data_IF_321630254919
#
_entry.id   IF_321630254919
#
_cell.length_a   1.000
_cell.length_b   1.000
_cell.length_c   1.000
_cell.angle_alpha   90.00
_cell.angle_beta   90.00
_cell.angle_gamma   90.00
#
_symmetry.space_group_name_H-M   'P 1'
#
loop_
_entity.id
_entity.type
_entity.pdbx_description
1 polymer ?
#
# COMPACT_ATOMS: atom_id res chain seq x y z
N UNK A 1 95.75 -2.54 -17.27
CA UNK A 1 94.55 -1.88 -16.82
C UNK A 1 93.33 -2.83 -16.38
N UNK A 2 92.44 -3.16 -15.89
CA UNK A 2 91.47 -4.22 -15.28
C UNK A 2 90.60 -2.93 -15.20
N UNK A 3 89.35 -3.21 -16.06
CA UNK A 3 87.84 -2.42 -16.03
C UNK A 3 86.80 -3.84 -15.38
N UNK A 4 86.61 -2.99 -13.92
CA UNK A 4 85.48 -3.77 -13.52
C UNK A 4 84.34 -3.80 -13.84
N UNK A 5 83.46 -4.58 -13.72
CA UNK A 5 82.05 -4.95 -13.85
C UNK A 5 81.06 -3.84 -12.84
N UNK A 6 79.98 -3.42 -13.66
CA UNK A 6 78.71 -3.08 -13.09
C UNK A 6 77.55 -3.39 -13.92
N UNK A 7 76.87 -4.05 -12.90
CA UNK A 7 75.24 -4.82 -13.79
C UNK A 7 74.11 -3.96 -13.21
N UNK A 8 73.49 -2.76 -13.53
CA UNK A 8 72.42 -2.30 -13.28
C UNK A 8 71.34 -3.29 -12.58
N UNK A 9 70.79 -4.24 -12.03
CA UNK A 9 69.58 -4.65 -11.28
C UNK A 9 68.73 -3.65 -11.64
N UNK A 10 67.51 -4.02 -12.25
CA UNK A 10 66.47 -3.83 -13.10
C UNK A 10 65.23 -3.87 -11.68
N UNK A 11 65.51 -2.89 -11.27
CA UNK A 11 64.13 -2.50 -10.30
C UNK A 11 63.12 -2.88 -10.62
N UNK A 12 62.52 -4.14 -10.12
CA UNK A 12 61.43 -4.89 -9.93
C UNK A 12 60.44 -3.57 -9.51
N UNK A 13 59.57 -3.33 -10.69
CA UNK A 13 58.40 -2.40 -9.85
C UNK A 13 57.54 -3.19 -9.06
N UNK A 14 57.15 -2.66 -7.80
CA UNK A 14 56.58 -2.98 -6.98
C UNK A 14 54.98 -3.05 -7.93
N UNK A 15 54.46 -3.75 -8.09
CA UNK A 15 52.91 -3.98 -8.43
C UNK A 15 52.25 -3.92 -7.25
N UNK A 16 51.58 -3.22 -6.77
CA UNK A 16 50.56 -2.74 -5.62
C UNK A 16 49.12 -3.41 -6.13
N UNK A 17 49.07 -4.45 -5.93
CA UNK A 17 47.83 -4.83 -5.67
C UNK A 17 46.61 -4.15 -5.56
N UNK A 18 46.27 -3.11 -6.63
CA UNK A 18 45.02 -2.74 -6.80
C UNK A 18 43.57 -2.89 -5.60
N UNK A 19 43.64 -2.43 -4.27
CA UNK A 19 42.69 -3.20 -3.67
C UNK A 19 41.28 -2.80 -4.37
N UNK A 20 40.73 -4.49 -4.50
CA UNK A 20 39.60 -4.91 -5.54
C UNK A 20 38.65 -4.33 -4.50
N UNK A 21 37.96 -3.40 -4.82
CA UNK A 21 36.97 -2.40 -3.89
C UNK A 21 35.50 -3.37 -4.54
N UNK A 22 35.29 -4.25 -3.51
CA UNK A 22 33.70 -5.00 -3.57
C UNK A 22 32.57 -3.91 -3.75
N UNK A 23 32.18 -3.81 -4.51
CA UNK A 23 31.03 -2.83 -4.94
C UNK A 23 29.86 -3.51 -4.95
N UNK A 24 28.44 -3.29 -3.97
CA UNK A 24 27.37 -3.29 -4.28
C UNK A 24 26.53 -2.40 -4.44
N UNK A 25 25.33 -2.84 -5.88
CA UNK A 25 24.41 -1.47 -6.29
C UNK A 25 23.20 -2.26 -6.00
N UNK A 26 22.30 -1.03 -5.36
CA UNK A 26 21.03 -1.38 -4.89
C UNK A 26 20.26 -0.02 -5.85
N UNK A 27 19.26 -1.19 -6.47
CA UNK A 27 18.37 0.19 -7.27
C UNK A 27 17.01 0.29 -6.82
N UNK A 28 17.09 1.54 -6.01
CA UNK A 28 15.81 2.43 -5.24
C UNK A 28 14.84 3.28 -6.22
N UNK A 29 13.82 2.87 -6.11
CA UNK A 29 12.98 3.56 -6.87
C UNK A 29 11.39 3.87 -5.95
N UNK A 30 11.44 5.51 -6.28
CA UNK A 30 10.12 5.90 -5.27
C UNK A 30 9.77 7.09 -6.35
N UNK A 31 8.39 7.35 -5.65
CA UNK A 31 7.89 8.51 -5.92
C UNK A 31 7.61 9.80 -5.58
N UNK A 32 8.60 10.83 -5.88
CA UNK A 32 7.90 12.12 -5.74
C UNK A 32 7.03 12.74 -6.21
N UNK A 33 6.15 13.62 -4.60
CA UNK A 33 4.82 13.79 -5.39
C UNK A 33 4.64 15.53 -5.07
N UNK A 34 5.54 16.29 -5.16
CA UNK A 34 5.58 17.78 -5.39
C UNK A 34 6.71 18.09 -6.38
N UNK A 35 7.41 17.26 -7.34
CA UNK A 35 7.91 17.99 -8.54
C UNK A 35 7.25 17.41 -10.01
N UNK A 36 6.18 18.03 -10.52
CA UNK A 36 5.51 17.72 -11.43
C UNK A 36 6.98 17.59 -12.84
N UNK A 37 6.59 16.00 -13.36
CA UNK A 37 7.13 15.75 -14.56
C UNK A 37 6.28 16.40 -15.52
N UNK A 38 7.69 16.74 -16.23
CA UNK A 38 7.19 17.65 -17.57
C UNK A 38 8.15 17.93 -19.02
N UNK A 39 8.09 18.07 -20.07
CA UNK A 39 8.77 17.93 -21.19
C UNK A 39 10.46 17.81 -21.44
N UNK A 40 10.78 19.11 -20.71
CA UNK A 40 11.88 19.40 -20.35
C UNK A 40 12.29 18.28 -19.51
N UNK A 41 12.42 17.53 -18.75
CA UNK A 41 12.26 16.29 -17.84
C UNK A 41 12.87 15.05 -18.32
N UNK A 42 12.03 15.27 -19.66
CA UNK A 42 11.94 13.72 -20.49
C UNK A 42 13.47 13.78 -21.08
N UNK A 43 13.93 14.91 -20.94
CA UNK A 43 14.73 15.02 -22.12
C UNK A 43 16.37 15.21 -21.34
N UNK A 44 16.97 14.09 -21.24
CA UNK A 44 18.31 14.34 -20.40
C UNK A 44 19.53 14.67 -20.49
N UNK A 45 19.32 15.64 -21.61
CA UNK A 45 20.70 17.06 -22.11
C UNK A 45 20.19 17.83 -21.62
N UNK A 46 18.84 18.37 -20.70
CA UNK A 46 18.05 19.65 -20.46
C UNK A 46 18.40 20.28 -19.00
N UNK A 47 18.69 21.57 -18.98
CA UNK A 47 18.73 21.97 -18.04
C UNK A 47 18.20 21.35 -16.53
N UNK A 48 16.74 21.44 -17.05
CA UNK A 48 15.73 20.94 -16.08
C UNK A 48 15.86 19.60 -15.40
N UNK A 49 16.29 18.66 -16.18
CA UNK A 49 16.70 16.77 -16.19
C UNK A 49 17.49 17.48 -15.06
N UNK A 50 18.81 17.92 -15.68
CA UNK A 50 20.09 17.77 -15.28
C UNK A 50 19.97 18.14 -13.54
N UNK A 51 19.31 19.36 -13.69
CA UNK A 51 19.13 20.51 -11.77
C UNK A 51 18.15 19.40 -11.11
N UNK A 52 17.50 18.42 -11.84
CA UNK A 52 16.36 17.66 -11.40
C UNK A 52 17.12 16.42 -10.71
N UNK A 53 17.91 16.01 -11.68
CA UNK A 53 18.72 14.73 -11.29
C UNK A 53 19.99 15.06 -10.06
N UNK A 54 20.85 16.22 -10.32
CA UNK A 54 21.56 16.68 -9.03
C UNK A 54 21.33 16.60 -7.77
N UNK A 55 19.65 17.81 -7.47
CA UNK A 55 19.30 18.10 -6.82
C UNK A 55 18.58 17.02 -5.75
N UNK A 56 18.44 15.60 -6.41
CA UNK A 56 17.66 14.28 -5.76
C UNK A 56 19.17 14.01 -5.23
N UNK A 57 19.57 13.16 -6.22
CA UNK A 57 20.89 12.94 -5.74
C UNK A 57 21.93 13.38 -4.37
N UNK A 58 21.54 14.80 -4.65
CA UNK A 58 22.05 15.56 -2.80
C UNK A 58 21.44 15.14 -2.16
N UNK A 59 19.82 15.03 -1.88
CA UNK A 59 19.36 14.60 -0.91
C UNK A 59 19.29 12.86 -0.53
N UNK A 60 19.79 11.96 -1.74
CA UNK A 60 19.89 10.93 -1.71
C UNK A 60 21.29 10.56 -0.77
N UNK A 61 22.63 11.40 -1.07
CA UNK A 61 23.71 11.68 -0.49
C UNK A 61 23.64 12.05 0.72
N UNK A 62 22.70 13.30 1.28
CA UNK A 62 22.57 13.57 2.64
C UNK A 62 22.09 12.63 3.35
N UNK A 63 21.07 11.78 2.45
CA UNK A 63 20.55 10.62 3.82
C UNK A 63 21.11 9.73 4.06
N UNK A 64 21.69 8.85 3.06
CA UNK A 64 23.27 7.90 3.51
C UNK A 64 23.97 8.14 4.29
N UNK A 65 24.65 9.46 4.53
CA UNK A 65 25.84 9.86 5.15
C UNK A 65 25.33 10.37 6.49
N UNK A 66 24.33 10.45 6.61
CA UNK A 66 23.54 10.60 8.10
C UNK A 66 23.02 9.50 8.71
N UNK A 67 23.17 8.50 7.75
CA UNK A 67 22.93 6.46 8.30
C UNK A 67 23.76 5.88 9.16
N UNK A 68 23.24 5.10 9.49
CA UNK A 68 24.49 3.99 9.71
C UNK A 68 25.37 3.44 8.60
N UNK A 69 25.01 3.24 7.46
CA UNK A 69 26.27 2.89 6.08
C UNK A 69 26.55 4.24 5.77
N UNK A 70 26.96 5.04 6.68
CA UNK A 70 27.81 6.03 6.08
C UNK A 70 29.19 5.51 5.88
N UNK A 71 29.36 4.65 6.62
CA UNK A 71 31.02 4.07 6.31
C UNK A 71 30.94 3.09 4.82
N UNK A 72 30.24 2.79 4.41
CA UNK A 72 30.03 1.90 3.18
C UNK A 72 29.52 2.33 2.10
N UNK A 73 28.26 3.80 2.17
CA UNK A 73 27.88 4.64 0.81
C UNK A 73 29.24 5.47 0.16
N UNK A 74 29.09 4.84 -1.04
CA UNK A 74 30.12 5.44 -2.50
C UNK A 74 29.09 6.54 -3.03
N UNK A 75 28.32 6.36 -3.17
CA UNK A 75 27.38 7.73 -3.86
C UNK A 75 25.79 6.83 -4.07
N UNK A 76 24.70 7.62 -4.84
CA UNK A 76 23.77 7.14 -5.56
C UNK A 76 23.85 8.19 -7.15
N UNK A 77 23.10 7.28 -8.23
CA UNK A 77 23.66 8.14 -9.24
C UNK A 77 21.57 7.72 -10.02
N UNK A 78 21.26 9.20 -10.16
CA UNK A 78 19.55 8.90 -10.73
C UNK A 78 19.66 8.60 -12.11
N UNK A 79 19.40 7.57 -12.35
CA UNK A 79 19.39 7.10 -13.62
C UNK A 79 18.15 7.20 -14.54
N UNK A 80 17.03 7.41 -14.04
CA UNK A 80 15.67 8.00 -14.66
C UNK A 80 14.58 8.95 -14.01
N UNK A 81 14.03 9.65 -14.89
CA UNK A 81 13.00 10.36 -14.17
C UNK A 81 11.85 9.42 -14.77
N UNK A 82 10.81 9.81 -14.43
CA UNK A 82 9.33 9.18 -14.82
C UNK A 82 8.15 9.57 -15.04
N UNK A 83 7.40 9.99 -15.89
CA UNK A 83 6.17 10.18 -16.05
C UNK A 83 5.23 8.96 -14.77
N UNK A 84 4.51 9.30 -14.08
CA UNK A 84 3.12 9.06 -13.08
C UNK A 84 2.26 8.60 -13.89
N UNK A 85 1.36 8.26 -12.98
CA UNK A 85 -0.69 8.27 -13.61
C UNK A 85 -0.86 9.87 -13.12
N UNK A 86 -0.06 10.35 -12.05
CA UNK A 86 -0.43 12.16 -11.24
C UNK A 86 0.37 12.92 -12.68
N UNK A 87 -0.09 13.81 -12.94
CA UNK A 87 0.84 14.87 -13.47
C UNK A 87 1.59 15.85 -12.85
N UNK A 88 1.36 15.71 -11.44
CA UNK A 88 2.17 16.82 -10.17
C UNK A 88 3.42 16.01 -9.62
N UNK A 89 3.59 14.18 -10.06
CA UNK A 89 4.76 13.50 -9.60
C UNK A 89 5.40 13.31 -10.34
N UNK A 90 6.38 12.41 -10.17
CA UNK A 90 8.07 12.60 -10.65
C UNK A 90 8.27 10.89 -10.37
N UNK A 91 8.26 9.83 -11.23
CA UNK A 91 8.86 8.40 -10.66
C UNK A 91 10.47 8.60 -10.93
N UNK A 92 11.08 8.41 -9.56
CA UNK A 92 12.70 8.27 -9.39
C UNK A 92 13.30 6.76 -9.04
N UNK A 93 14.49 6.46 -10.53
CA UNK A 93 14.83 5.48 -10.45
C UNK A 93 15.99 5.42 -10.04
N UNK A 94 16.98 5.40 -9.00
CA UNK A 94 18.23 5.77 -8.82
C UNK A 94 19.22 4.10 -8.41
N UNK A 95 20.48 4.22 -8.38
CA UNK A 95 21.25 3.43 -8.60
C UNK A 95 22.30 4.13 -7.25
N UNK A 96 22.31 3.17 -6.00
CA UNK A 96 23.16 3.44 -5.12
C UNK A 96 23.88 2.73 -4.65
N UNK A 97 25.43 2.87 -4.88
CA UNK A 97 26.61 2.14 -4.45
C UNK A 97 26.90 2.16 -3.21
N UNK A 98 27.51 0.51 -2.18
CA UNK A 98 27.93 0.91 -1.34
C UNK A 98 29.19 -0.24 -1.50
N UNK A 99 30.07 0.06 -0.54
CA UNK A 99 31.34 -0.95 -0.44
C UNK A 99 30.54 -2.51 0.29
N UNK A 100 31.34 -3.41 -0.32
CA UNK A 100 30.62 -5.01 0.27
C UNK A 100 31.52 -5.45 1.71
N UNK A 101 32.75 -4.95 1.70
CA UNK A 101 33.71 -5.50 2.59
C UNK A 101 34.21 -4.92 3.85
N UNK A 102 33.55 -3.45 4.43
CA UNK A 102 33.97 -2.68 5.50
C UNK A 102 33.40 -2.28 6.64
N UNK A 103 32.44 -3.56 6.98
CA UNK A 103 31.29 -3.71 8.08
C UNK A 103 30.90 -5.43 8.18
N UNK A 104 30.97 -5.90 9.82
CA UNK A 104 30.34 -7.38 10.06
C UNK A 104 28.86 -7.54 9.63
N UNK A 105 28.05 -6.63 9.29
CA UNK A 105 27.12 -6.53 8.82
C UNK A 105 26.34 -7.42 7.49
N UNK A 106 25.80 -8.15 6.94
CA UNK A 106 25.25 -8.22 5.93
C UNK A 106 24.48 -7.07 5.20
N UNK A 107 24.98 -6.58 4.13
CA UNK A 107 24.39 -5.38 3.54
C UNK A 107 23.54 -6.07 2.08
N UNK A 108 21.98 -5.85 2.20
CA UNK A 108 20.83 -6.50 1.71
C UNK A 108 20.05 -5.28 1.49
N UNK A 109 18.99 -5.61 0.43
CA UNK A 109 18.18 -4.45 -0.12
C UNK A 109 17.33 -4.23 1.40
N UNK A 110 16.96 -4.78 1.96
CA UNK A 110 16.01 -4.65 3.41
C UNK A 110 16.79 -3.53 4.05
N UNK A 111 18.32 -3.67 4.46
CA UNK A 111 18.75 -2.89 5.16
C UNK A 111 18.55 -1.38 4.49
N UNK A 112 18.73 -1.28 3.22
CA UNK A 112 18.72 -0.67 2.61
C UNK A 112 17.51 0.40 2.52
N UNK A 113 15.84 -0.24 2.05
CA UNK A 113 15.09 -0.16 2.46
C UNK A 113 14.60 0.52 3.69
N UNK A 114 15.05 -0.24 4.98
CA UNK A 114 14.78 0.12 6.05
C UNK A 114 15.70 1.32 6.65
N UNK A 115 16.77 1.87 6.16
CA UNK A 115 17.16 3.10 6.38
C UNK A 115 16.75 3.88 5.42
N UNK A 116 16.63 4.23 4.39
CA UNK A 116 15.63 4.70 3.40
C UNK A 116 14.14 5.41 4.14
N UNK A 117 13.37 4.46 4.59
CA UNK A 117 12.05 4.43 4.74
C UNK A 117 12.02 4.91 6.41
N UNK A 118 12.89 5.15 7.07
CA UNK A 118 13.26 5.51 8.42
C UNK A 118 13.79 7.05 8.32
N UNK A 119 14.74 6.79 7.79
CA UNK A 119 15.10 8.52 7.66
C UNK A 119 14.15 9.00 6.70
N UNK A 120 13.66 8.74 6.11
CA UNK A 120 12.49 9.75 5.67
C UNK A 120 11.15 9.55 5.75
N UNK A 121 10.85 9.44 7.29
CA UNK A 121 9.76 9.54 8.09
C UNK A 121 8.46 8.18 7.34
N UNK A 122 8.86 7.04 7.02
CA UNK A 122 7.93 6.50 6.74
C UNK A 122 7.70 6.83 4.81
N UNK A 123 8.58 7.03 4.33
CA UNK A 123 8.88 7.48 3.01
C UNK A 123 7.60 8.69 2.53
N UNK A 124 7.72 9.76 3.61
CA UNK A 124 6.77 10.82 3.12
C UNK A 124 7.93 11.78 2.57
N UNK A 125 9.03 11.97 3.53
CA UNK A 125 10.27 13.62 2.88
C UNK A 125 11.41 13.24 3.04
N UNK A 126 11.83 13.43 1.79
CA UNK A 126 13.27 13.28 1.39
C UNK A 126 13.99 14.97 1.29
N UNK A 127 14.75 15.56 1.95
CA UNK A 127 14.58 16.68 2.09
C UNK A 127 13.77 17.67 1.88
N UNK A 128 13.93 18.43 0.59
CA UNK A 128 12.69 19.33 0.00
C UNK A 128 11.80 18.56 -0.35
N UNK A 129 11.76 17.22 -1.06
CA UNK A 129 10.95 16.41 -2.03
C UNK A 129 9.87 15.32 -0.88
N UNK A 130 8.34 15.87 -0.75
CA UNK A 130 7.66 15.22 -0.35
C UNK A 130 7.79 13.68 -1.48
N UNK A 131 7.50 12.63 -0.56
CA UNK A 131 7.55 11.23 -1.17
C UNK A 131 5.65 10.42 -1.11
N UNK A 132 5.76 9.76 -1.97
CA UNK A 132 4.99 8.47 -2.11
C UNK A 132 5.26 7.15 -1.03
N UNK A 133 4.52 7.53 0.45
CA UNK A 133 4.60 6.50 1.46
C UNK A 133 4.98 4.93 0.90
N UNK A 134 4.21 4.76 -0.18
CA UNK A 134 4.17 2.82 -0.84
C UNK A 134 5.36 3.00 -1.80
N UNK A 135 5.33 4.02 -2.40
CA UNK A 135 6.53 3.95 -3.80
C UNK A 135 7.65 3.55 -3.81
N UNK A 136 8.25 3.47 -2.45
CA UNK A 136 9.59 2.86 -2.41
C UNK A 136 10.11 1.36 -2.46
N UNK A 137 10.78 1.05 -3.47
CA UNK A 137 11.04 -0.49 -3.69
C UNK A 137 12.64 -0.63 -4.06
N UNK A 138 13.37 -1.11 -3.71
CA UNK A 138 14.94 -2.04 -3.16
C UNK A 138 14.87 -2.97 -4.06
N UNK A 139 15.71 -3.00 -5.07
CA UNK A 139 15.57 -4.00 -6.00
C UNK A 139 14.58 -5.42 -5.77
N UNK A 140 13.84 -4.65 -5.64
CA UNK A 140 12.10 -5.58 -5.70
C UNK A 140 11.78 -6.05 -4.55
N UNK A 141 12.24 -5.34 -2.97
CA UNK A 141 11.86 -5.37 -2.01
C UNK A 141 11.34 -4.31 -1.05
N UNK A 142 10.13 -3.57 -1.00
CA UNK A 142 9.24 -5.08 -0.22
C UNK A 142 8.54 -5.93 -1.76
N UNK A 143 8.32 -6.90 -1.59
CA UNK A 143 7.69 -7.95 -2.98
C UNK A 143 6.47 -6.90 -3.17
N UNK A 144 6.14 -6.73 -4.49
CA UNK A 144 4.47 -6.49 -4.70
C UNK A 144 3.35 -7.22 -4.11
N UNK A 145 3.88 -8.73 -3.74
CA UNK A 145 2.81 -9.53 -2.51
C UNK A 145 2.52 -8.71 -1.46
N UNK A 146 3.62 -8.27 -0.87
CA UNK A 146 3.52 -7.59 0.54
C UNK A 146 2.76 -6.01 0.34
N UNK A 147 3.09 -5.51 -0.46
CA UNK A 147 2.34 -4.24 -0.91
C UNK A 147 1.09 -4.48 -1.05
N UNK A 148 0.32 -5.53 -1.52
CA UNK A 148 -1.19 -5.88 -1.69
C UNK A 148 -1.72 -6.28 -0.46
N UNK A 149 -0.51 -7.27 0.48
CA UNK A 149 -1.48 -7.21 2.23
C UNK A 149 -1.65 -5.67 2.69
N UNK A 150 -0.92 -4.86 2.35
CA UNK A 150 -1.28 -3.27 3.23
C UNK A 150 -2.47 -2.81 2.55
N UNK A 151 -3.58 -2.79 1.29
CA UNK A 151 -4.57 -2.59 1.03
C UNK A 151 -5.16 -3.48 0.92
N UNK A 152 -5.35 -4.68 1.52
CA UNK A 152 -6.85 -5.42 2.26
C UNK A 152 -7.80 -5.22 3.05
N UNK A 153 -7.71 -3.33 3.62
CA UNK A 153 -8.78 -2.95 4.07
C UNK A 153 -9.98 -2.92 3.59
N UNK A 154 -10.44 -3.78 4.12
CA UNK A 154 -11.98 -4.01 3.13
C UNK A 154 -12.61 -2.77 2.26
N UNK A 155 -12.86 -2.83 0.60
CA UNK A 155 -13.13 -1.41 0.19
C UNK A 155 -14.41 -0.92 0.61
N UNK A 156 -14.53 0.25 0.70
CA UNK A 156 -15.55 1.24 1.13
C UNK A 156 -16.64 0.79 0.71
N UNK A 157 -16.92 0.13 -0.52
CA UNK A 157 -18.20 -0.36 -1.43
C UNK A 157 -18.57 -1.91 -0.61
N UNK A 158 -17.64 -2.96 0.00
CA UNK A 158 -17.77 -3.84 0.82
C UNK A 158 -18.66 -3.08 1.98
N UNK A 159 -18.11 -2.16 2.64
CA UNK A 159 -18.85 -2.13 3.88
C UNK A 159 -20.46 -1.82 3.39
N UNK A 160 -20.49 -1.17 2.65
CA UNK A 160 -21.74 -0.50 2.05
C UNK A 160 -22.71 -1.33 1.85
N UNK A 161 -22.24 -2.61 1.48
CA UNK A 161 -22.89 -3.66 0.62
C UNK A 161 -22.81 -4.58 1.57
N UNK A 162 -22.16 -4.43 2.86
CA UNK A 162 -22.89 -5.85 4.58
C UNK A 162 -23.71 -4.47 5.10
N UNK A 163 -23.87 -3.25 5.11
CA UNK A 163 -24.76 -2.63 5.64
C UNK A 163 -25.88 -2.99 4.98
N UNK A 164 -26.08 -2.61 3.23
CA UNK A 164 -27.27 -2.91 2.73
C UNK A 164 -27.61 -4.44 2.79
N UNK A 165 -27.27 -5.15 3.00
CA UNK A 165 -27.54 -6.33 3.36
C UNK A 165 -28.28 -6.80 5.01
N UNK A 166 -27.63 -6.29 5.97
CA UNK A 166 -28.08 -6.29 6.94
C UNK A 166 -29.34 -5.41 7.14
N UNK A 167 -29.24 -4.20 6.91
CA UNK A 167 -30.60 -3.73 6.55
C UNK A 167 -32.32 -4.30 5.73
N UNK A 168 -31.88 -4.87 4.61
CA UNK A 168 -32.32 -5.64 3.91
C UNK A 168 -33.26 -6.57 4.89
N UNK A 169 -32.23 -7.17 5.85
CA UNK A 169 -32.79 -8.94 6.23
C UNK A 169 -33.45 -8.24 7.24
N UNK A 170 -33.11 -6.95 8.21
CA UNK A 170 -33.86 -6.34 9.01
C UNK A 170 -35.34 -6.03 8.49
N UNK A 171 -35.56 -5.32 7.20
CA UNK A 171 -36.96 -4.74 6.65
C UNK A 171 -37.55 -6.81 6.82
N UNK A 172 -36.83 -7.37 6.07
CA UNK A 172 -37.58 -8.36 5.65
C UNK A 172 -38.47 -8.99 6.87
N UNK A 173 -37.11 -9.23 8.01
CA UNK A 173 -37.69 -9.93 9.34
C UNK A 173 -38.97 -9.17 9.98
N UNK A 174 -39.19 -7.78 9.81
CA UNK A 174 -40.27 -6.75 9.93
C UNK A 174 -41.47 -7.20 9.18
N UNK A 175 -41.32 -7.52 7.59
CA UNK A 175 -42.35 -7.58 7.65
C UNK A 175 -43.24 -8.86 7.23
N UNK A 176 -41.86 -9.96 7.79
CA UNK A 176 -42.72 -11.36 8.35
C UNK A 176 -43.15 -11.28 9.49
N UNK A 177 -43.06 -10.58 10.67
CA UNK A 177 -43.18 -10.56 11.81
C UNK A 177 -44.83 -9.67 11.27
N UNK A 178 -44.80 -8.45 10.81
CA UNK A 178 -46.05 -7.97 10.03
C UNK A 178 -47.11 -9.02 10.15
N UNK A 179 -46.29 -9.49 9.07
CA UNK A 179 -47.16 -10.55 8.24
C UNK A 179 -47.75 -11.52 8.98
N UNK A 180 -46.89 -12.76 10.00
CA UNK A 180 -47.57 -13.41 10.84
C UNK A 180 -48.33 -12.73 11.98
N UNK A 181 -48.18 -11.38 12.21
CA UNK A 181 -49.04 -10.98 13.45
C UNK A 181 -50.67 -10.51 12.58
N UNK A 182 -50.55 -9.46 11.21
CA UNK A 182 -51.67 -9.68 10.79
C UNK A 182 -52.42 -11.18 10.28
N UNK A 183 -51.38 -11.84 10.52
CA UNK A 183 -51.98 -13.25 9.60
C UNK A 183 -52.60 -13.96 10.73
N UNK A 184 -52.07 -13.81 12.31
CA UNK A 184 -52.77 -13.98 13.21
C UNK A 184 -53.88 -13.24 13.87
N UNK A 185 -54.11 -11.99 13.68
CA UNK A 185 -54.80 -11.34 13.79
C UNK A 185 -56.78 -11.52 12.53
N UNK A 186 -56.14 -11.44 11.65
CA UNK A 186 -56.89 -11.95 10.51
C UNK A 186 -57.72 -13.37 10.91
N UNK A 187 -56.67 -14.29 11.45
CA UNK A 187 -57.60 -15.46 11.38
C UNK A 187 -57.97 -15.46 13.32
N UNK A 188 -57.82 -14.66 14.20
CA UNK A 188 -58.72 -14.51 14.94
C UNK A 188 -60.02 -13.62 15.07
N UNK A 189 -60.48 -12.90 13.34
CA UNK A 189 -60.98 -12.42 13.01
C UNK A 189 -62.29 -13.48 12.68
N UNK A 190 -61.52 -14.84 12.03
CA UNK A 190 -61.99 -16.22 12.06
C UNK A 190 -62.77 -16.84 13.04
N UNK A 191 -62.16 -16.74 14.24
CA UNK A 191 -62.28 -17.53 15.36
C UNK A 191 -63.79 -17.36 15.66
N UNK A 192 -64.21 -15.55 16.06
CA UNK A 192 -65.39 -15.07 16.37
C UNK A 192 -66.68 -15.55 15.60
N UNK A 193 -66.42 -15.90 14.03
CA UNK A 193 -67.44 -16.62 13.09
C UNK A 193 -68.17 -18.04 13.74
N UNK A 194 -67.02 -18.29 13.83
CA UNK A 194 -67.65 -20.21 14.48
C UNK A 194 -68.39 -20.63 16.12
N UNK A 195 -68.84 -19.30 16.75
CA UNK A 195 -69.19 -19.29 18.01
C UNK A 195 -70.75 -19.35 17.94
N UNK A 196 -70.93 -18.29 16.85
CA UNK A 196 -72.65 -18.61 16.11
C UNK A 196 -73.30 -19.35 16.06
N UNK A 197 -72.50 -20.75 15.16
CA UNK A 197 -72.98 -21.37 14.56
C UNK A 197 -73.64 -23.05 15.49
N UNK A 198 -72.93 -23.03 16.69
CA UNK A 198 -73.35 -23.81 17.42
C UNK A 198 -74.15 -23.47 18.62
N UNK A 199 -75.05 -22.63 18.69
CA UNK A 199 -75.97 -22.18 19.74
C UNK A 199 -77.27 -22.58 19.94
N UNK A 200 -77.64 -23.42 18.61
CA UNK A 200 -79.10 -23.67 17.79
C UNK A 200 -79.35 -25.26 19.12
N UNK A 201 -79.94 -25.11 19.84
CA UNK A 201 -80.52 -26.21 20.52
C UNK A 201 -81.70 -25.55 20.51
N UNK A 202 -82.96 -26.48 19.84
CA UNK A 202 -84.25 -26.62 20.41
C UNK A 202 -85.36 -25.52 20.35
N UNK A 203 -86.05 -24.97 19.61
CA UNK A 203 -87.19 -24.37 20.43
C UNK A 203 -88.49 -25.55 20.09
N UNK A 204 -88.72 -25.78 21.47
CA UNK A 204 -89.81 -26.32 22.00
C UNK A 204 -91.10 -25.20 21.36
N UNK A 205 -92.05 -26.10 20.77
CA UNK A 205 -93.16 -25.48 20.27
C UNK A 205 -94.57 -25.27 21.62
N UNK A 206 -95.20 -24.46 22.11
CA UNK A 206 -95.67 -23.58 23.12
C UNK A 206 -96.43 -22.96 21.87
N UNK A 207 -98.00 -23.45 21.59
CA UNK A 207 -98.86 -21.92 20.84
C UNK A 207 -100.07 -21.78 21.99
N UNK A 208 -100.03 -20.80 22.38
CA UNK A 208 -100.74 -20.23 23.35
C UNK A 208 -102.24 -19.55 22.38
N UNK A 209 -102.79 -20.09 22.74
CA UNK A 209 -104.31 -19.47 22.36
C UNK A 209 -105.24 -18.94 23.51
N UNK A 210 -105.88 -17.88 23.72
CA UNK A 210 -106.68 -17.11 24.54
C UNK A 210 -107.57 -16.76 24.24
N UNK A 211 -109.33 -17.27 24.04
CA UNK A 211 -110.99 -17.06 24.95
C UNK A 211 -111.18 -15.88 23.94
N UNK A 212 -112.44 -16.25 23.83
CA UNK A 212 -112.81 -14.99 23.49
C UNK A 212 -114.81 -15.20 22.70
N UNK A 213 -115.43 -15.51 23.59
CA UNK A 213 -117.03 -14.95 22.96
C UNK A 213 -117.64 -15.95 22.91
#
# INVERSE_FOLDING_TARGET
MTVRALDPAIAAVTDTPLLELNLKDFVVNFTITNLPFHGPMENPDSEVHRNAKTSIEGELTRLYEQSTLKTEFIGCSVEHLSATDWKDQTGVGAVCAFEANSGPRHLDERVVYDIFNNLTNNCSMLGKYTLDHRSLVVNGYPSSVALMTEETGLPFWAIILICLSVLLGFILLFVICCLTNFCKKRRASKYTDQQGIWNTYFPHLDMWNNGGI
#
